data_IF_935569967929
#
_entry.id   IF_935569967929
#
_cell.length_a   1.000
_cell.length_b   1.000
_cell.length_c   1.000
_cell.angle_alpha   90.00
_cell.angle_beta   90.00
_cell.angle_gamma   90.00
#
_symmetry.space_group_name_H-M   'P 1'
#
loop_
_entity.id
_entity.type
_entity.pdbx_description
1 polymer ?
#
# COMPACT_ATOMS: atom_id res chain seq x y z
N UNK A 1 -5.94 2.99 10.30
CA UNK A 1 -4.70 3.60 11.53
C UNK A 1 -4.60 2.57 12.75
N UNK A 2 -3.05 2.77 12.56
CA UNK A 2 -2.52 2.29 13.62
C UNK A 2 -3.29 2.21 15.14
N UNK A 3 -3.36 0.76 15.73
CA UNK A 3 -4.47 1.15 17.14
C UNK A 3 -3.61 2.27 18.22
N UNK A 4 -2.26 2.50 18.50
CA UNK A 4 -1.50 3.37 19.09
C UNK A 4 -0.28 3.74 18.47
N UNK A 5 0.39 4.90 18.40
CA UNK A 5 1.26 5.69 17.95
C UNK A 5 2.68 5.06 18.27
N UNK A 6 2.62 4.17 19.47
CA UNK A 6 3.64 3.87 20.26
C UNK A 6 3.54 2.14 19.05
N UNK A 7 2.81 1.84 19.09
CA UNK A 7 2.72 0.13 18.29
C UNK A 7 3.26 0.50 16.67
N UNK A 8 3.02 2.03 16.05
CA UNK A 8 3.30 2.20 14.67
C UNK A 8 5.08 2.60 15.03
N UNK A 9 5.39 2.86 15.68
CA UNK A 9 6.72 3.52 15.95
C UNK A 9 7.47 1.92 16.40
N UNK A 10 7.33 0.97 16.98
CA UNK A 10 7.67 -0.40 16.93
C UNK A 10 7.69 -0.65 15.95
N UNK A 11 6.79 -0.95 15.49
CA UNK A 11 6.84 -1.72 13.49
C UNK A 11 7.50 -1.02 13.03
N UNK A 12 7.52 0.32 12.82
CA UNK A 12 8.68 0.85 11.39
C UNK A 12 10.11 0.62 12.41
N UNK A 13 10.26 0.52 13.43
CA UNK A 13 11.94 0.24 13.87
C UNK A 13 12.15 -0.91 13.40
N UNK A 14 11.45 -1.48 13.58
CA UNK A 14 11.39 -3.60 13.01
C UNK A 14 11.74 -3.25 11.57
N UNK A 15 11.01 -2.78 11.01
CA UNK A 15 10.60 -3.05 9.63
C UNK A 15 11.49 -2.18 9.03
N UNK A 16 12.42 -1.03 9.73
CA UNK A 16 13.80 -0.38 9.23
C UNK A 16 14.18 -0.78 8.01
N UNK A 17 15.07 -2.10 8.37
CA UNK A 17 15.64 -3.07 7.78
C UNK A 17 15.29 -4.02 6.66
N UNK A 18 13.75 -3.80 6.65
CA UNK A 18 13.03 -4.51 4.94
C UNK A 18 14.16 -4.21 3.77
N UNK A 19 14.14 -4.99 2.89
CA UNK A 19 14.11 -4.72 1.75
C UNK A 19 13.68 -3.31 1.35
N UNK A 20 14.42 -2.22 0.86
CA UNK A 20 13.37 -0.68 0.29
C UNK A 20 12.79 -1.33 -1.20
N UNK A 21 11.57 -1.11 -1.68
CA UNK A 21 11.21 -1.34 -2.95
C UNK A 21 9.97 -1.95 -2.89
N UNK A 22 9.85 -2.54 -4.07
CA UNK A 22 8.48 -3.84 -4.00
C UNK A 22 8.69 -4.71 -3.48
N UNK A 23 7.71 -5.48 -2.53
CA UNK A 23 7.55 -7.05 -2.07
C UNK A 23 7.58 -8.03 -2.95
N UNK A 24 7.98 -9.07 -2.79
CA UNK A 24 8.12 -10.14 -4.10
C UNK A 24 6.79 -10.46 -4.28
N UNK A 25 5.76 -10.35 -3.25
CA UNK A 25 4.49 -10.91 -3.62
C UNK A 25 3.73 -9.64 -4.36
N UNK A 26 4.34 -8.58 -4.68
CA UNK A 26 3.69 -7.53 -5.44
C UNK A 26 4.69 -7.64 -6.72
N UNK A 27 6.09 -7.91 -6.79
CA UNK A 27 6.59 -8.04 -8.19
C UNK A 27 6.43 -9.38 -9.21
N UNK A 28 5.73 -10.70 -8.40
CA UNK A 28 5.27 -11.64 -9.13
C UNK A 28 3.75 -11.21 -9.82
N UNK A 29 2.99 -10.34 -9.30
CA UNK A 29 2.18 -9.79 -9.70
C UNK A 29 1.92 -8.18 -10.66
N UNK A 30 3.26 -7.46 -10.86
CA UNK A 30 2.99 -6.79 -11.85
C UNK A 30 2.54 -6.77 -13.33
N UNK A 31 1.71 -6.33 -13.81
CA UNK A 31 1.87 -6.23 -15.38
C UNK A 31 3.05 -5.21 -15.77
N UNK A 32 2.95 -5.95 -16.89
CA UNK A 32 4.25 -4.82 -17.65
C UNK A 32 4.00 -3.46 -17.43
N UNK A 33 5.06 -2.46 -17.11
CA UNK A 33 4.09 -1.12 -17.19
C UNK A 33 5.26 -0.48 -17.65
N UNK A 34 5.82 -0.78 -18.75
CA UNK A 34 6.87 0.01 -19.82
C UNK A 34 5.96 0.69 -20.79
N UNK A 35 6.39 2.03 -20.55
CA UNK A 35 6.04 2.96 -20.80
C UNK A 35 4.50 3.59 -20.66
N UNK A 36 4.03 2.80 -19.64
CA UNK A 36 2.93 2.75 -18.92
C UNK A 36 2.72 3.75 -18.11
N UNK A 37 1.14 4.80 -17.22
CA UNK A 37 1.49 5.22 -16.48
C UNK A 37 1.03 4.53 -15.21
N UNK A 38 1.79 4.78 -14.10
CA UNK A 38 1.72 4.35 -12.80
C UNK A 38 1.04 5.05 -11.56
N UNK A 39 0.53 4.93 -10.93
CA UNK A 39 0.40 5.81 -9.80
C UNK A 39 0.30 4.95 -8.49
N UNK A 40 1.64 5.52 -7.29
CA UNK A 40 2.11 4.68 -6.31
C UNK A 40 1.90 5.88 -5.15
N UNK A 41 1.09 5.08 -4.26
CA UNK A 41 -0.06 5.41 -2.89
C UNK A 41 0.41 4.74 -1.94
N UNK A 42 0.52 5.04 -0.56
CA UNK A 42 1.74 6.64 -0.88
C UNK A 42 2.89 6.37 -0.87
N UNK A 43 3.71 7.21 -1.58
CA UNK A 43 5.28 6.61 -2.43
C UNK A 43 5.88 6.68 -1.48
N UNK A 44 5.94 7.42 -0.02
CA UNK A 44 6.51 7.43 0.51
C UNK A 44 8.50 7.92 0.60
N UNK A 45 9.65 7.73 0.76
CA UNK A 45 10.53 7.82 0.33
C UNK A 45 11.19 7.82 -0.94
N UNK A 46 10.61 6.83 -1.80
CA UNK A 46 10.44 7.07 -3.45
C UNK A 46 10.76 5.46 -3.82
N UNK A 47 10.82 5.03 -3.13
CA UNK A 47 11.92 3.39 -3.01
C UNK A 47 10.96 2.51 -4.09
N UNK A 48 9.83 2.48 -3.85
CA UNK A 48 8.76 1.58 -4.88
C UNK A 48 8.63 2.39 -5.91
N UNK A 49 8.64 3.79 -6.22
CA UNK A 49 8.53 4.72 -7.46
C UNK A 49 9.81 4.40 -8.12
N UNK A 50 10.81 4.25 -7.25
CA UNK A 50 12.51 4.37 -8.39
C UNK A 50 12.38 2.90 -8.76
N UNK A 51 11.73 1.68 -8.30
CA UNK A 51 11.74 0.21 -9.21
C UNK A 51 11.10 0.35 -10.20
N UNK A 52 9.31 0.76 -9.75
CA UNK A 52 8.52 1.22 -10.93
C UNK A 52 9.05 2.08 -12.18
N UNK A 53 10.14 2.88 -12.15
CA UNK A 53 10.68 3.55 -13.12
C UNK A 53 11.65 2.73 -13.80
N UNK A 54 13.13 1.74 -12.85
CA UNK A 54 13.34 1.01 -13.95
C UNK A 54 12.63 0.27 -14.46
N UNK A 55 11.89 -0.58 -13.96
CA UNK A 55 10.55 -1.33 -15.10
C UNK A 55 10.14 -0.64 -16.24
N UNK A 56 10.67 0.95 -16.67
CA UNK A 56 9.86 1.37 -17.58
C UNK A 56 8.72 2.07 -17.36
N UNK A 57 8.14 2.34 -16.73
CA UNK A 57 7.11 2.50 -15.40
C UNK A 57 6.94 4.17 -15.60
N UNK A 58 6.12 5.14 -16.26
CA UNK A 58 5.81 6.60 -16.13
C UNK A 58 5.21 6.88 -14.61
N UNK A 59 6.32 7.11 -13.72
CA UNK A 59 5.33 7.17 -12.39
C UNK A 59 4.77 8.44 -11.94
N UNK A 60 3.54 7.91 -11.22
CA UNK A 60 3.13 9.21 -10.35
C UNK A 60 3.16 8.92 -8.95
N UNK A 61 3.65 9.75 -8.05
CA UNK A 61 3.72 9.36 -6.54
C UNK A 61 2.83 10.05 -5.62
N UNK A 62 2.30 9.97 -4.75
CA UNK A 62 1.62 10.80 -4.02
C UNK A 62 1.82 10.52 -2.49
N UNK A 63 1.82 11.39 -1.63
CA UNK A 63 2.06 10.81 -0.43
C UNK A 63 1.53 12.26 0.49
N UNK A 64 0.93 12.42 1.97
CA UNK A 64 0.66 13.46 2.18
C UNK A 64 1.62 13.89 3.45
N UNK A 65 3.13 13.60 3.38
CA UNK A 65 3.93 14.04 4.11
C UNK A 65 5.28 14.50 2.81
N UNK A 66 5.50 16.30 2.93
CA UNK A 66 6.06 16.51 2.23
C UNK A 66 7.81 16.56 2.63
N UNK A 67 8.23 15.87 3.56
CA UNK A 67 9.56 15.11 4.03
C UNK A 67 9.78 14.27 3.14
N UNK A 68 9.12 13.43 3.27
CA UNK A 68 8.89 12.13 2.49
C UNK A 68 9.22 11.96 1.31
N UNK A 69 8.15 13.01 0.18
CA UNK A 69 8.33 13.74 -1.00
C UNK A 69 9.89 14.30 -1.37
N UNK A 70 10.02 15.21 -0.66
CA UNK A 70 11.56 15.31 -0.59
C UNK A 70 12.66 14.50 -1.46
N UNK A 71 12.60 13.78 -0.11
CA UNK A 71 13.61 12.75 -0.33
C UNK A 71 13.44 11.60 -2.00
N UNK A 72 11.58 11.51 -2.04
CA UNK A 72 11.41 10.53 -3.01
C UNK A 72 11.77 11.50 -4.60
N UNK A 73 11.91 12.97 -4.42
CA UNK A 73 12.42 13.70 -5.69
C UNK A 73 13.58 13.20 -5.87
N UNK A 74 14.81 13.34 -4.90
CA UNK A 74 16.00 12.96 -4.90
C UNK A 74 16.40 11.55 -5.78
N UNK A 75 15.54 10.49 -4.86
CA UNK A 75 15.91 9.07 -5.49
C UNK A 75 14.93 8.46 -6.95
N UNK A 76 13.91 9.42 -7.39
CA UNK A 76 13.80 9.12 -8.27
C UNK A 76 12.86 10.54 -9.07
N UNK A 77 13.85 11.43 -9.87
CA UNK A 77 13.78 12.50 -10.13
C UNK A 77 13.25 12.79 -11.55
N UNK A 78 12.97 11.96 -12.09
CA UNK A 78 12.16 11.57 -13.41
C UNK A 78 10.36 11.25 -12.95
N UNK A 79 10.25 11.09 -11.72
CA UNK A 79 8.93 11.17 -11.48
C UNK A 79 7.88 11.94 -11.42
N UNK A 80 6.63 11.77 -11.34
CA UNK A 80 5.89 13.37 -10.58
C UNK A 80 5.37 13.01 -9.55
N UNK A 81 5.83 13.97 -8.34
CA UNK A 81 5.25 13.97 -7.46
C UNK A 81 3.88 14.85 -6.88
N UNK A 82 2.95 14.70 -6.18
CA UNK A 82 1.68 15.24 -5.52
C UNK A 82 1.78 14.94 -3.59
N UNK A 83 1.59 16.03 -3.03
CA UNK A 83 1.38 15.99 -1.83
C UNK A 83 -0.29 16.32 -1.94
N UNK A 84 -0.94 15.10 -1.05
CA UNK A 84 -2.01 14.87 -0.79
C UNK A 84 -2.31 13.70 0.10
N UNK A 85 -3.70 14.17 0.51
CA UNK A 85 -4.13 12.64 1.45
C UNK A 85 -4.62 12.10 0.40
N UNK A 86 -4.47 10.35 0.72
CA UNK A 86 -4.93 9.13 -0.19
C UNK A 86 -6.64 9.78 -0.52
N UNK A 87 -7.24 9.62 0.40
CA UNK A 87 -8.74 9.62 0.09
C UNK A 87 -9.41 10.86 -0.51
N UNK A 88 -7.83 12.12 -0.88
CA UNK A 88 -8.34 13.33 -1.39
C UNK A 88 -7.31 13.35 -2.49
N UNK A 89 -7.14 12.28 -3.10
CA UNK A 89 -6.44 12.39 -4.67
C UNK A 89 -6.68 13.25 -5.23
N UNK A 90 -5.88 14.39 -6.09
CA UNK A 90 -6.45 15.15 -6.97
C UNK A 90 -6.80 15.61 -7.70
N UNK A 91 -7.85 15.94 -8.37
CA UNK A 91 -8.70 15.28 -9.34
C UNK A 91 -8.16 15.36 -10.71
N UNK A 92 -7.09 16.38 -11.06
CA UNK A 92 -6.27 15.76 -12.22
C UNK A 92 -5.20 14.06 -12.35
N UNK A 93 -5.62 13.11 -11.35
CA UNK A 93 -4.78 12.31 -11.15
C UNK A 93 -6.26 11.13 -11.13
N UNK A 94 -7.27 11.59 -11.16
CA UNK A 94 -8.62 11.03 -11.12
C UNK A 94 -9.20 10.99 -13.15
N UNK A 95 -8.14 10.75 -13.76
CA UNK A 95 -8.57 11.20 -15.11
C UNK A 95 -8.54 9.54 -16.12
N UNK A 96 -8.72 8.71 -15.65
CA UNK A 96 -8.42 7.69 -15.91
C UNK A 96 -7.36 7.29 -16.94
N UNK A 97 -6.72 7.29 -16.70
CA UNK A 97 -5.23 7.23 -17.34
C UNK A 97 -3.90 6.02 -16.77
N UNK A 98 -4.52 6.04 -15.51
CA UNK A 98 -3.32 4.79 -14.68
C UNK A 98 -3.62 3.45 -15.32
N UNK A 99 -2.27 2.37 -15.79
CA UNK A 99 -2.54 1.32 -16.19
C UNK A 99 -2.57 0.49 -14.53
N UNK A 100 -1.69 1.56 -13.74
CA UNK A 100 -1.78 0.36 -12.60
C UNK A 100 -1.63 1.45 -11.58
N UNK A 101 -2.61 1.39 -10.43
CA UNK A 101 -2.31 1.45 -9.06
C UNK A 101 -1.63 0.95 -7.92
N UNK A 102 -0.50 1.08 -7.54
CA UNK A 102 -0.18 0.36 -6.15
C UNK A 102 -0.31 1.06 -5.26
N UNK A 103 -0.80 0.81 -4.03
CA UNK A 103 -1.17 0.93 -3.19
C UNK A 103 -0.45 0.18 -2.03
N UNK A 104 0.71 0.74 -1.13
CA UNK A 104 1.99 0.04 -0.96
C UNK A 104 1.52 -0.22 0.82
N UNK A 105 2.25 -0.49 1.80
CA UNK A 105 2.20 -0.35 3.31
C UNK A 105 1.92 0.75 4.07
N UNK A 106 0.70 0.79 4.15
CA UNK A 106 0.57 2.05 5.26
C UNK A 106 -0.61 2.70 4.71
N UNK A 107 -0.82 2.53 3.80
CA UNK A 107 -1.86 3.22 2.80
C UNK A 107 -3.39 3.26 3.53
N UNK A 108 -3.98 2.02 3.66
CA UNK A 108 -5.22 1.93 4.66
C UNK A 108 -5.06 2.78 6.02
N UNK A 109 -4.00 2.53 6.60
CA UNK A 109 -3.91 3.59 8.41
C UNK A 109 -4.31 4.60 7.99
N UNK A 110 -3.80 5.29 6.31
CA UNK A 110 -4.35 6.95 6.59
C UNK A 110 -5.33 7.50 6.03
N UNK A 111 -6.09 6.29 5.25
CA UNK A 111 -7.32 6.39 4.88
C UNK A 111 -8.27 6.64 5.60
N UNK A 112 -9.37 7.89 5.78
CA UNK A 112 -10.52 7.86 6.67
C UNK A 112 -11.48 7.34 6.17
N UNK A 113 -11.98 7.03 5.08
CA UNK A 113 -13.56 6.51 4.32
C UNK A 113 -12.36 5.61 3.19
N UNK A 114 -12.84 4.38 3.08
CA UNK A 114 -12.23 3.23 2.20
C UNK A 114 -12.86 3.66 0.89
N UNK A 115 -14.78 3.63 0.91
CA UNK A 115 -15.27 4.25 -0.19
C UNK A 115 -14.85 5.25 -0.80
N UNK A 116 -14.10 6.26 -0.41
CA UNK A 116 -13.91 7.30 -1.01
C UNK A 116 -12.98 7.13 -1.68
N UNK A 117 -11.43 6.14 -1.09
CA UNK A 117 -10.39 6.25 -1.26
C UNK A 117 -10.46 4.74 -2.79
N UNK A 118 -11.39 3.92 -2.60
CA UNK A 118 -11.52 2.99 -3.82
C UNK A 118 -11.81 3.62 -5.20
N UNK A 119 -13.31 4.49 -4.98
CA UNK A 119 -13.80 5.11 -5.95
C UNK A 119 -12.85 6.25 -6.62
N UNK A 120 -11.69 7.09 -5.60
CA UNK A 120 -11.09 7.32 -6.42
C UNK A 120 -9.40 6.94 -6.98
N UNK A 121 -9.32 5.69 -7.01
CA UNK A 121 -8.54 4.94 -7.55
C UNK A 121 -9.48 4.34 -8.80
N UNK A 122 -10.72 4.10 -8.78
CA UNK A 122 -11.06 3.07 -9.59
C UNK A 122 -11.39 4.99 -10.98
N UNK A 123 -11.71 5.87 -10.29
CA UNK A 123 -11.03 6.95 -11.22
C UNK A 123 -10.00 7.33 -11.95
N UNK A 124 -9.02 7.07 -11.32
CA UNK A 124 -7.43 7.09 -11.66
C UNK A 124 -7.07 6.47 -12.22
N UNK A 125 -7.74 4.90 -12.38
CA UNK A 125 -7.77 3.81 -13.28
C UNK A 125 -8.11 4.39 -14.41
N UNK A 126 -7.20 3.75 -15.76
CA UNK A 126 -7.87 3.51 -17.37
C UNK A 126 -8.67 2.05 -17.37
N UNK A 127 -9.69 1.97 -18.39
CA UNK A 127 -10.24 0.63 -18.33
C UNK A 127 -9.84 -0.71 -18.53
N UNK A 128 -9.81 -1.37 -18.03
CA UNK A 128 -9.13 -2.91 -17.73
C UNK A 128 -7.67 -2.30 -16.74
N UNK A 129 -7.56 -1.06 -16.24
CA UNK A 129 -6.47 -1.10 -15.57
C UNK A 129 -6.59 -1.61 -13.92
N UNK A 130 -5.11 -2.15 -13.73
CA UNK A 130 -5.23 -2.93 -12.32
C UNK A 130 -5.02 -2.19 -10.85
N UNK A 131 -5.15 -2.38 -9.97
CA UNK A 131 -5.04 -2.16 -8.55
C UNK A 131 -4.44 -3.21 -7.84
N UNK A 132 -3.16 -2.95 -7.42
CA UNK A 132 -2.47 -3.84 -6.44
C UNK A 132 -2.48 -3.12 -4.93
N UNK A 133 -3.22 -3.55 -3.96
CA UNK A 133 -2.69 -2.89 -2.44
C UNK A 133 -2.32 -4.35 -1.86
N UNK A 134 -0.68 -4.10 -1.52
CA UNK A 134 -0.18 -4.68 -0.55
C UNK A 134 -0.54 -3.75 0.83
N UNK A 135 -0.65 -4.37 2.03
CA UNK A 135 -0.94 -3.12 3.20
C UNK A 135 -0.82 -4.87 4.42
N UNK A 136 -0.49 -3.62 5.63
CA UNK A 136 -0.38 -5.15 6.79
C UNK A 136 -1.66 -5.28 6.97
N UNK A 137 -1.84 -6.63 7.60
CA UNK A 137 -2.85 -7.58 7.75
C UNK A 137 -3.86 -7.36 8.98
N UNK A 138 -5.25 -6.62 9.05
CA UNK A 138 -5.50 -6.39 10.43
C UNK A 138 -5.24 -6.74 11.53
N UNK A 139 -5.46 -8.37 11.52
CA UNK A 139 -4.82 -9.13 12.64
C UNK A 139 -3.38 -8.47 13.03
N UNK A 140 -2.96 -9.02 12.33
CA UNK A 140 -1.28 -8.52 12.91
C UNK A 140 -0.97 -7.00 13.43
N UNK A 141 -1.50 -5.65 13.06
CA UNK A 141 -1.80 -4.57 13.97
C UNK A 141 -2.39 -4.74 15.28
N UNK A 142 -2.94 -5.60 15.46
CA UNK A 142 -3.54 -5.92 17.03
C UNK A 142 -2.34 -6.96 17.99
N UNK A 143 -1.32 -7.33 17.14
CA UNK A 143 -0.66 -7.77 18.10
C UNK A 143 0.87 -6.99 18.83
N UNK A 144 0.81 -6.84 19.88
CA UNK A 144 2.29 -6.20 20.12
C UNK A 144 3.51 -7.55 19.38
N UNK A 145 4.77 -6.51 18.72
CA UNK A 145 5.81 -7.76 17.94
C UNK A 145 6.36 -8.05 19.04
N UNK A 146 6.98 -7.24 20.20
CA UNK A 146 7.93 -7.73 21.21
C UNK A 146 7.59 -8.99 22.02
N UNK A 147 6.56 -9.22 22.62
CA UNK A 147 5.55 -10.68 23.17
C UNK A 147 4.77 -11.60 22.32
N UNK A 148 4.04 -11.23 21.23
CA UNK A 148 3.48 -11.73 20.13
C UNK A 148 2.43 -11.75 20.80
N UNK A 149 1.48 -11.10 21.39
CA UNK A 149 0.08 -10.96 22.61
C UNK A 149 -0.59 -10.34 21.99
N UNK A 150 -1.52 -10.18 22.18
CA UNK A 150 -3.16 -9.88 21.53
C UNK A 150 -2.66 -8.57 22.58
N UNK A 151 -2.84 -7.28 22.01
CA UNK A 151 -2.81 -6.01 22.33
C UNK A 151 -3.83 -5.13 22.56
N UNK A 152 -4.22 -5.21 21.16
CA UNK A 152 -5.18 -4.17 20.58
C UNK A 152 -6.57 -5.56 20.34
N UNK A 153 -7.88 -4.84 20.19
CA UNK A 153 -8.92 -5.67 19.37
C UNK A 153 -9.12 -5.45 18.14
N UNK A 154 -9.25 -6.88 17.78
CA UNK A 154 -9.47 -6.42 16.25
C UNK A 154 -10.58 -5.58 15.31
N UNK A 155 -11.25 -5.13 16.51
CA UNK A 155 -12.60 -4.46 16.39
C UNK A 155 -12.59 -2.72 17.12
N UNK A 156 -11.67 -2.55 17.31
CA UNK A 156 -11.17 -1.01 17.60
C UNK A 156 -11.32 -0.47 16.47
N UNK A 157 -12.35 1.29 16.80
CA UNK A 157 -12.77 1.95 15.97
C UNK A 157 -11.22 2.19 15.11
N UNK A 158 -11.53 2.28 13.55
CA UNK A 158 -10.62 2.95 12.97
C UNK A 158 -9.59 1.63 12.19
N UNK A 159 -9.92 0.34 12.66
CA UNK A 159 -9.31 -0.86 11.99
C UNK A 159 -10.00 -1.36 10.95
N UNK A 160 -9.53 -0.83 9.40
CA UNK A 160 -10.01 -1.46 8.92
C UNK A 160 -9.88 -2.78 8.60
N UNK A 161 -10.94 -3.70 9.04
CA UNK A 161 -10.91 -5.32 8.08
C UNK A 161 -10.39 -5.88 7.25
N UNK A 162 -10.51 -7.07 7.17
CA UNK A 162 -10.52 -7.36 5.50
C UNK A 162 -11.81 -7.66 4.50
N UNK A 163 -12.32 -7.97 5.56
CA UNK A 163 -14.36 -7.61 4.84
C UNK A 163 -14.53 -6.50 4.62
N UNK A 164 -14.29 -5.46 5.44
CA UNK A 164 -14.54 -3.82 5.03
C UNK A 164 -13.86 -3.60 3.92
N UNK A 165 -12.59 -3.78 3.93
CA UNK A 165 -11.48 -3.65 2.86
C UNK A 165 -12.20 -4.51 1.44
N UNK A 166 -12.63 -5.37 1.41
CA UNK A 166 -13.47 -6.46 0.02
C UNK A 166 -14.21 -5.44 -0.07
N UNK A 167 -15.41 -5.32 1.05
CA UNK A 167 -16.75 -4.75 0.08
C UNK A 167 -16.73 -3.44 -0.57
N UNK A 168 -15.46 -2.29 0.30
CA UNK A 168 -15.56 -1.02 -0.19
C UNK A 168 -14.83 -1.35 -1.56
N UNK A 169 -13.41 -1.85 -1.76
CA UNK A 169 -12.63 -1.90 -3.22
C UNK A 169 -13.95 -2.84 -4.19
N UNK A 170 -14.60 -3.79 -3.89
CA UNK A 170 -15.79 -4.77 -5.07
C UNK A 170 -16.70 -3.78 -5.35
N UNK A 171 -17.33 -2.48 -4.13
CA UNK A 171 -18.28 -1.44 -4.88
C UNK A 171 -17.53 -1.18 -5.90
N UNK A 172 -16.31 -0.38 -6.25
CA UNK A 172 -15.78 0.24 -7.33
C UNK A 172 -14.80 -0.21 -8.28
N UNK A 173 -14.32 -1.37 -8.04
CA UNK A 173 -13.87 -2.19 -9.00
C UNK A 173 -13.89 -4.05 -9.16
N UNK A 174 -13.50 -4.84 -10.15
CA UNK A 174 -13.84 -5.93 -9.94
C UNK A 174 -12.50 -6.35 -8.79
N UNK A 175 -12.38 -7.14 -8.09
CA UNK A 175 -11.79 -7.63 -7.46
C UNK A 175 -11.18 -9.43 -7.23
N UNK A 176 -10.15 -9.51 -7.90
CA UNK A 176 -9.90 -10.35 -8.47
C UNK A 176 -9.26 -11.70 -7.35
N UNK A 177 -8.24 -10.88 -6.21
CA UNK A 177 -7.71 -11.55 -5.85
C UNK A 177 -7.33 -10.63 -4.31
N UNK A 178 -8.11 -12.01 -3.15
CA UNK A 178 -7.53 -11.62 -1.67
C UNK A 178 -6.41 -12.58 -1.07
N UNK A 179 -4.91 -12.21 -1.14
CA UNK A 179 -4.27 -13.06 -0.24
C UNK A 179 -3.86 -12.48 1.00
N UNK A 180 -3.84 -13.72 2.12
CA UNK A 180 -3.15 -13.35 2.77
C UNK A 180 -1.32 -14.01 3.26
N UNK A 181 -0.84 -13.52 3.45
CA UNK A 181 0.81 -13.29 3.51
C UNK A 181 1.53 -13.98 4.72
N UNK A 182 2.08 -14.50 4.58
CA UNK A 182 2.73 -15.71 5.58
C UNK A 182 4.12 -14.45 6.23
N UNK A 183 4.42 -14.20 7.12
CA UNK A 183 5.79 -13.35 7.68
C UNK A 183 6.98 -14.00 6.39
N UNK A 184 7.83 -13.26 5.78
CA UNK A 184 8.81 -13.76 4.53
C UNK A 184 9.65 -14.29 5.44
N UNK A 185 10.54 -15.25 5.28
CA UNK A 185 11.45 -15.92 6.14
C UNK A 185 12.70 -15.62 5.49
N UNK A 186 14.05 -15.15 6.32
CA UNK A 186 15.30 -15.10 5.77
C UNK A 186 15.36 -13.95 5.49
N UNK A 187 14.65 -12.75 5.51
CA UNK A 187 15.41 -11.17 5.78
C UNK A 187 16.30 -11.25 6.81
N UNK A 188 17.21 -10.39 6.51
CA UNK A 188 18.19 -10.07 7.86
C UNK A 188 17.10 -8.90 9.14
N UNK A 189 17.36 -8.84 10.26
CA UNK A 189 15.78 -8.19 10.49
C UNK A 189 14.59 -8.60 11.02
N UNK A 190 14.15 -9.86 10.31
CA UNK A 190 13.12 -10.54 10.49
C UNK A 190 12.84 -10.77 11.96
N UNK A 191 11.80 -9.99 12.79
CA UNK A 191 11.45 -10.82 13.88
C UNK A 191 10.98 -11.89 13.74
N UNK A 192 11.15 -12.76 14.85
CA UNK A 192 10.61 -14.13 15.43
C UNK A 192 9.10 -14.17 15.14
N UNK A 193 8.33 -13.75 14.13
CA UNK A 193 6.72 -13.78 14.22
C UNK A 193 6.33 -15.29 13.94
N UNK A 194 5.26 -15.52 14.80
CA UNK A 194 4.47 -16.93 14.51
C UNK A 194 4.37 -17.27 12.77
N UNK A 195 5.16 -18.35 11.77
CA UNK A 195 4.61 -18.18 10.98
C UNK A 195 3.24 -18.57 10.37
N UNK A 196 2.28 -18.82 11.56
CA UNK A 196 1.12 -19.06 11.15
C UNK A 196 -0.15 -17.99 11.39
N UNK A 197 0.67 -16.69 11.30
CA UNK A 197 -0.25 -15.31 11.67
C UNK A 197 0.35 -14.47 10.11
N UNK A 198 -0.78 -13.83 9.39
CA UNK A 198 -0.68 -13.13 8.47
C UNK A 198 0.10 -12.20 8.95
N UNK A 199 0.98 -11.26 8.42
CA UNK A 199 1.55 -10.26 8.74
C UNK A 199 1.00 -9.04 7.85
N UNK A 200 1.10 -9.61 5.85
CA UNK A 200 0.69 -8.81 5.02
C UNK A 200 -0.86 -9.34 4.55
N UNK A 201 -1.60 -8.49 3.83
CA UNK A 201 -2.17 -9.54 2.68
C UNK A 201 -2.33 -8.49 1.57
N UNK A 202 -2.53 -8.87 0.52
CA UNK A 202 -2.55 -8.21 -0.84
C UNK A 202 -3.83 -8.08 -1.65
N UNK A 203 -4.52 -7.58 -2.04
CA UNK A 203 -5.77 -7.66 -3.07
C UNK A 203 -5.58 -7.02 -4.09
N UNK A 204 -6.04 -7.46 -4.99
CA UNK A 204 -6.14 -7.61 -6.89
C UNK A 204 -7.36 -6.92 -7.52
N UNK A 205 -7.37 -5.62 -8.10
CA UNK A 205 -8.56 -5.69 -8.69
C UNK A 205 -8.22 -4.94 -10.20
N UNK A 206 -8.97 -5.11 -10.96
CA UNK A 206 -8.98 -4.14 -12.45
C UNK A 206 -10.67 -3.54 -12.58
N UNK A 207 -10.27 -2.50 -12.72
CA UNK A 207 -11.27 -1.28 -13.30
C UNK A 207 -12.26 -2.30 -14.51
N UNK A 208 -13.45 -2.53 -14.77
CA UNK A 208 -14.45 -2.62 -15.82
C UNK A 208 -14.17 -2.04 -17.00
#
# INVERSE_FOLDING_TARGET
MWPTEENRQAWEQRYAARRPGLPDAVRERLPNVEGKHVLNLPCGTGEAAAELMELGGLVTGVDPAEAKLAAARQRAPDAAFFQAELDELPLQLRRSRFTLVYAGEGALGTVRELGVFASAIASALRKNGRLIVHDWHPVFLCIDPIGLRWRDSYFTPGLWRLGEIAVAFGSALDVTEIAELPPTTGEPGAVRIDPRLPVNFLLDATRP
#
